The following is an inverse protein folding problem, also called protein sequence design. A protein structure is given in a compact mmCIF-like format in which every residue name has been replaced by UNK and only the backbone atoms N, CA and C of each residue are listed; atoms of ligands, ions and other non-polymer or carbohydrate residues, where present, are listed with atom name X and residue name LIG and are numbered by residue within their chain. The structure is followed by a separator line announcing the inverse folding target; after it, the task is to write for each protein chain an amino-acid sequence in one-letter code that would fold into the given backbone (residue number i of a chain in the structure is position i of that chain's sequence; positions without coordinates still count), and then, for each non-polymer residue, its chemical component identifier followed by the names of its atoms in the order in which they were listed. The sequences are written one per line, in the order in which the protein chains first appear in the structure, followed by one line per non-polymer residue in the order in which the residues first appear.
data_IF_350086209596
#
_entry.id   IF_350086209596
#
_cell.length_a   1.000
_cell.length_b   1.000
_cell.length_c   1.000
_cell.angle_alpha   90.00
_cell.angle_beta   90.00
_cell.angle_gamma   90.00
#
_symmetry.space_group_name_H-M   'P 1'
#
loop_
_entity.id
_entity.type
_entity.pdbx_description
1 polymer ?
#
# COMPACT_ATOMS: atom_id res chain seq x y z
N UNK A 1 80.52 30.54 -42.92
CA UNK A 1 79.40 30.83 -42.30
C UNK A 1 78.70 29.59 -41.50
N UNK A 2 78.79 29.35 -40.13
CA UNK A 2 78.07 28.22 -39.89
C UNK A 2 76.97 28.14 -39.11
N UNK A 3 75.67 27.62 -39.73
CA UNK A 3 74.59 27.63 -38.96
C UNK A 3 74.54 26.18 -38.45
N UNK A 4 74.52 26.47 -37.06
CA UNK A 4 74.43 25.24 -36.07
C UNK A 4 73.08 24.76 -35.66
N UNK A 5 72.30 23.99 -36.08
CA UNK A 5 70.69 22.94 -36.03
C UNK A 5 70.97 22.53 -34.26
N UNK A 6 70.54 23.41 -33.79
CA UNK A 6 70.41 22.75 -32.54
C UNK A 6 68.71 21.99 -32.43
N UNK A 7 69.12 20.83 -32.05
CA UNK A 7 68.28 19.42 -32.00
C UNK A 7 67.57 19.46 -30.29
N UNK A 8 66.07 19.80 -30.72
CA UNK A 8 65.29 19.85 -29.31
C UNK A 8 64.79 18.52 -29.39
N UNK A 9 65.15 17.87 -28.29
CA UNK A 9 64.90 16.01 -27.32
C UNK A 9 63.59 16.15 -26.65
N UNK A 10 62.33 15.73 -27.34
CA UNK A 10 61.56 15.86 -26.27
C UNK A 10 61.12 14.60 -25.70
N UNK A 11 60.76 14.86 -24.44
CA UNK A 11 60.88 13.67 -23.21
C UNK A 11 59.81 13.37 -23.47
N UNK A 12 58.93 12.32 -23.43
CA UNK A 12 57.43 11.86 -23.39
C UNK A 12 57.28 11.76 -22.06
N UNK A 13 56.10 12.60 -21.39
CA UNK A 13 55.39 12.31 -20.51
C UNK A 13 54.75 11.60 -20.14
N UNK A 14 54.93 9.93 -19.09
CA UNK A 14 54.27 8.99 -19.27
C UNK A 14 52.92 9.21 -18.55
N UNK A 15 51.95 9.65 -18.43
CA UNK A 15 50.74 9.58 -17.45
C UNK A 15 50.10 8.29 -16.93
N UNK A 16 50.73 8.55 -15.59
CA UNK A 16 50.60 7.26 -14.92
C UNK A 16 48.99 7.25 -14.43
N UNK A 17 48.11 6.24 -14.83
CA UNK A 17 46.76 6.42 -14.21
C UNK A 17 46.61 5.63 -13.68
N UNK A 18 46.51 5.80 -12.06
CA UNK A 18 46.59 5.23 -11.01
C UNK A 18 45.15 4.92 -11.18
N UNK A 19 45.07 3.25 -11.53
CA UNK A 19 43.34 2.77 -10.91
C UNK A 19 43.51 2.82 -9.78
N UNK A 20 42.80 3.36 -8.82
CA UNK A 20 42.19 3.08 -7.73
C UNK A 20 40.99 2.04 -7.57
N UNK A 21 41.83 0.93 -7.10
CA UNK A 21 41.31 -0.39 -7.05
C UNK A 21 40.22 -0.12 -5.94
N UNK A 22 38.73 0.08 -5.92
CA UNK A 22 37.96 -0.15 -5.10
C UNK A 22 38.33 -1.37 -3.91
N UNK A 23 38.11 -0.52 -2.61
CA UNK A 23 38.41 -1.87 -1.99
C UNK A 23 36.86 -2.85 -1.87
N UNK A 24 37.29 -4.17 -2.01
CA UNK A 24 36.44 -5.15 -2.00
C UNK A 24 36.42 -4.64 -0.85
N UNK A 25 34.86 -4.41 0.03
CA UNK A 25 34.22 -4.03 1.11
C UNK A 25 33.70 -5.48 1.36
N UNK A 26 34.66 -6.16 2.54
CA UNK A 26 34.64 -7.23 3.27
C UNK A 26 33.18 -7.31 3.68
N UNK A 27 32.73 -8.50 3.53
CA UNK A 27 31.05 -8.88 3.74
C UNK A 27 30.73 -8.63 5.63
N UNK A 28 30.10 -7.45 5.92
CA UNK A 28 29.80 -6.41 6.90
C UNK A 28 29.86 -8.32 7.63
N UNK A 29 30.11 -8.00 9.22
CA UNK A 29 29.71 -9.18 10.38
C UNK A 29 28.45 -8.58 10.56
N UNK A 30 27.60 -9.40 10.57
CA UNK A 30 25.90 -8.67 11.05
C UNK A 30 25.80 -9.12 12.36
N UNK A 31 25.65 -8.66 13.60
CA UNK A 31 25.25 -8.88 14.90
C UNK A 31 23.98 -9.57 15.09
N UNK A 32 23.38 -9.70 15.68
CA UNK A 32 21.68 -10.04 16.55
C UNK A 32 21.70 -9.52 17.47
N UNK A 33 21.57 -8.46 17.85
CA UNK A 33 21.42 -7.38 19.21
C UNK A 33 19.95 -7.41 19.63
N UNK A 34 20.26 -6.77 21.39
CA UNK A 34 19.29 -7.44 21.72
C UNK A 34 17.24 -7.24 21.49
N UNK A 35 17.19 -6.46 20.71
CA UNK A 35 16.35 -6.69 19.48
C UNK A 35 15.51 -7.95 19.26
N UNK A 36 16.57 -8.82 19.10
CA UNK A 36 16.51 -10.54 18.06
C UNK A 36 16.41 -10.14 16.67
N UNK A 37 16.53 -9.53 16.27
CA UNK A 37 16.42 -9.20 14.34
C UNK A 37 17.64 -8.31 14.04
N UNK A 38 18.72 -9.50 13.30
CA UNK A 38 19.84 -8.81 12.71
C UNK A 38 20.14 -7.58 12.42
N UNK A 39 21.15 -7.10 12.73
CA UNK A 39 21.50 -5.47 12.49
C UNK A 39 20.71 -4.34 12.93
N UNK A 40 19.49 -4.80 13.75
CA UNK A 40 18.59 -3.83 14.34
C UNK A 40 18.64 -3.60 15.62
N UNK A 41 19.14 -2.29 16.21
CA UNK A 41 19.46 -1.93 17.28
C UNK A 41 18.18 -0.84 17.92
N UNK A 42 17.90 -0.97 19.02
CA UNK A 42 16.70 -0.49 19.55
C UNK A 42 16.53 1.47 19.18
N UNK A 43 17.54 2.10 18.87
CA UNK A 43 18.07 3.83 18.95
C UNK A 43 17.02 3.48 17.02
N UNK A 44 17.39 2.14 16.27
CA UNK A 44 16.90 2.29 15.06
C UNK A 44 15.14 1.99 14.72
N UNK A 45 14.25 1.95 15.73
CA UNK A 45 13.16 1.81 15.86
C UNK A 45 12.33 3.21 16.20
N UNK A 46 13.22 4.53 16.13
CA UNK A 46 12.85 5.50 16.74
C UNK A 46 13.13 6.39 14.98
N UNK A 47 11.91 6.87 14.42
CA UNK A 47 12.12 7.42 13.11
C UNK A 47 13.01 8.82 13.19
N UNK A 48 13.13 9.09 14.38
CA UNK A 48 14.33 10.55 14.48
C UNK A 48 15.36 9.65 14.29
N UNK A 49 16.11 8.73 14.33
CA UNK A 49 17.12 8.32 14.28
C UNK A 49 17.40 7.92 12.53
N UNK A 50 16.66 7.85 12.00
CA UNK A 50 16.71 7.37 10.37
C UNK A 50 16.72 9.29 9.54
N UNK A 51 15.71 10.17 9.99
CA UNK A 51 15.31 11.58 9.73
C UNK A 51 17.00 12.17 9.96
N UNK A 52 17.69 12.01 11.25
CA UNK A 52 18.66 12.45 11.77
C UNK A 52 20.02 11.57 10.86
N UNK A 53 19.98 10.60 9.73
CA UNK A 53 21.16 10.37 9.29
C UNK A 53 20.50 10.76 7.89
N UNK A 54 20.00 11.45 7.27
CA UNK A 54 19.45 12.54 5.92
C UNK A 54 20.13 13.62 5.70
N UNK A 55 20.93 14.07 5.39
CA UNK A 55 21.52 15.38 4.79
C UNK A 55 20.79 16.28 4.53
N UNK A 56 19.20 16.02 3.95
CA UNK A 56 18.33 16.82 3.29
C UNK A 56 16.94 16.48 4.11
N UNK A 57 16.63 16.30 4.72
CA UNK A 57 15.07 15.00 5.35
C UNK A 57 14.08 15.83 4.99
N UNK A 58 13.70 17.84 4.68
CA UNK A 58 13.15 17.98 4.45
C UNK A 58 13.15 18.46 3.05
N UNK A 59 13.96 18.15 2.26
CA UNK A 59 14.23 17.96 0.84
C UNK A 59 12.57 17.70 0.03
N UNK A 60 11.66 18.60 -0.76
CA UNK A 60 10.78 17.77 -1.63
C UNK A 60 11.40 17.07 -3.16
N UNK A 61 10.90 15.90 -2.79
CA UNK A 61 10.99 14.76 -3.67
C UNK A 61 10.55 15.00 -4.97
N UNK A 62 9.01 15.32 -5.04
CA UNK A 62 8.35 15.77 -5.90
C UNK A 62 7.16 16.48 -5.60
N UNK A 63 7.11 17.82 -5.67
CA UNK A 63 6.31 19.18 -5.98
C UNK A 63 4.61 18.46 -6.32
N UNK A 64 3.78 18.72 -5.85
CA UNK A 64 2.47 18.49 -6.18
C UNK A 64 2.13 18.52 -7.65
N UNK A 65 2.48 19.19 -8.36
CA UNK A 65 2.10 19.25 -9.99
C UNK A 65 3.12 17.84 -10.53
N UNK A 66 4.09 17.50 -10.25
CA UNK A 66 4.96 16.62 -10.81
C UNK A 66 4.29 15.24 -10.07
N UNK A 67 3.46 14.91 -8.81
CA UNK A 67 2.59 13.71 -7.91
C UNK A 67 1.26 14.07 -9.25
N UNK A 68 0.95 15.40 -9.52
CA UNK A 68 -0.79 14.84 -9.99
C UNK A 68 -0.21 14.15 -11.55
N UNK A 69 0.84 14.90 -12.33
CA UNK A 69 1.36 13.61 -13.58
C UNK A 69 1.45 12.82 -13.21
N UNK A 70 2.04 11.76 -12.65
CA UNK A 70 2.46 11.05 -12.55
C UNK A 70 1.17 10.07 -12.08
N UNK A 71 0.40 10.54 -11.08
CA UNK A 71 -0.93 9.66 -10.74
C UNK A 71 -1.39 9.63 -12.56
N UNK A 72 -1.67 10.63 -13.10
CA UNK A 72 -2.24 11.08 -14.47
C UNK A 72 -2.06 9.87 -15.49
N UNK A 73 -0.03 9.69 -15.33
CA UNK A 73 0.31 8.55 -16.38
C UNK A 73 -0.39 7.03 -15.72
N UNK A 74 -0.50 7.26 -14.56
CA UNK A 74 -0.58 5.77 -13.63
C UNK A 74 -1.87 5.55 -14.16
N UNK A 75 -2.95 6.64 -14.16
CA UNK A 75 -4.52 6.33 -14.77
C UNK A 75 -4.65 6.56 -16.23
N UNK A 76 -3.60 6.53 -16.84
CA UNK A 76 -3.72 6.31 -18.28
C UNK A 76 -2.76 4.91 -19.03
N UNK A 77 -1.89 4.71 -18.23
CA UNK A 77 -0.83 3.11 -18.65
C UNK A 77 -0.95 2.26 -17.77
N UNK A 78 -1.22 2.28 -16.47
CA UNK A 78 -1.39 1.18 -15.78
C UNK A 78 -2.75 0.61 -15.78
N UNK A 79 -2.64 -1.03 -16.39
CA UNK A 79 -3.75 -1.67 -16.46
C UNK A 79 -4.60 -2.59 -15.47
N UNK A 80 -3.67 -2.21 -14.28
CA UNK A 80 -4.10 -2.94 -12.97
C UNK A 80 -5.52 -1.17 -12.24
N UNK A 81 -5.21 -0.14 -13.19
CA UNK A 81 -5.62 0.89 -12.29
C UNK A 81 -7.48 0.69 -13.37
N UNK A 82 -8.40 0.76 -12.66
CA UNK A 82 -9.90 0.97 -13.11
C UNK A 82 -10.06 2.89 -13.35
N UNK A 83 -10.47 3.14 -14.43
CA UNK A 83 -10.90 4.52 -14.72
C UNK A 83 -12.76 4.26 -14.63
N UNK A 84 -13.17 4.47 -13.77
CA UNK A 84 -14.68 4.44 -12.83
C UNK A 84 -15.36 5.75 -13.65
N UNK A 85 -14.55 7.10 -14.42
CA UNK A 85 -15.19 7.84 -14.85
C UNK A 85 -15.63 7.26 -16.67
N UNK A 86 -14.64 6.55 -17.27
CA UNK A 86 -15.05 5.87 -18.52
C UNK A 86 -15.34 4.73 -18.49
N UNK A 87 -16.63 4.18 -17.38
CA UNK A 87 -17.23 2.70 -17.30
C UNK A 87 -17.93 3.35 -18.39
N UNK A 88 -18.62 2.76 -19.12
CA UNK A 88 -19.92 2.45 -19.85
C UNK A 88 -21.15 2.61 -18.81
N UNK A 89 -22.32 3.33 -19.56
CA UNK A 89 -23.71 3.48 -18.87
C UNK A 89 -24.33 2.03 -18.48
N UNK A 90 -23.80 0.86 -18.99
CA UNK A 90 -24.25 -0.58 -19.47
C UNK A 90 -22.80 -0.86 -20.02
N UNK A 91 -23.28 -2.42 -18.75
CA UNK A 91 -22.04 -3.06 -19.00
C UNK A 91 -22.75 -4.76 -19.64
N UNK A 92 -21.67 -5.14 -20.40
CA UNK A 92 -21.87 -6.67 -21.49
C UNK A 92 -22.22 -7.46 -20.10
N UNK A 93 -22.34 -8.48 -20.28
CA UNK A 93 -22.57 -10.10 -19.67
C UNK A 93 -20.70 -10.30 -19.86
N UNK A 94 -20.27 -10.17 -20.97
CA UNK A 94 -18.40 -10.55 -21.16
C UNK A 94 -17.65 -9.76 -20.27
N UNK A 95 -17.71 -8.95 -19.81
CA UNK A 95 -17.45 -7.84 -19.12
C UNK A 95 -17.53 -8.20 -17.52
N UNK A 96 -18.66 -7.88 -16.98
CA UNK A 96 -19.05 -8.31 -15.86
C UNK A 96 -18.23 -10.20 -15.32
N UNK A 97 -18.80 -11.04 -16.31
CA UNK A 97 -18.50 -12.19 -16.10
C UNK A 97 -16.44 -12.61 -15.68
N UNK A 98 -16.27 -11.74 -16.77
CA UNK A 98 -14.98 -11.41 -16.85
C UNK A 98 -13.94 -11.25 -15.31
N UNK A 99 -14.47 -9.82 -14.94
CA UNK A 99 -14.40 -9.67 -13.68
C UNK A 99 -14.13 -10.46 -12.45
N UNK A 100 -15.39 -11.23 -12.49
CA UNK A 100 -15.99 -12.21 -11.59
C UNK A 100 -14.91 -13.35 -11.49
N UNK A 101 -15.15 -14.15 -12.58
CA UNK A 101 -14.02 -15.09 -13.45
C UNK A 101 -12.49 -14.77 -13.09
N UNK A 102 -12.38 -14.04 -13.13
CA UNK A 102 -10.68 -13.55 -12.84
C UNK A 102 -10.47 -13.93 -11.08
N UNK A 103 -11.30 -13.00 -10.65
CA UNK A 103 -10.75 -13.62 -8.99
C UNK A 103 -11.87 -14.54 -8.34
N UNK A 104 -13.25 -14.93 -8.76
CA UNK A 104 -13.88 -15.97 -8.55
C UNK A 104 -13.39 -17.51 -8.40
N UNK A 105 -12.48 -17.68 -8.57
CA UNK A 105 -11.10 -19.07 -8.67
C UNK A 105 -11.53 -20.30 -7.98
N UNK A 106 -12.51 -21.14 -7.96
CA UNK A 106 -12.88 -22.40 -7.48
C UNK A 106 -11.79 -23.01 -6.77
N UNK A 107 -11.52 -22.75 -4.93
CA UNK A 107 -10.01 -23.70 -4.73
C UNK A 107 -10.19 -25.06 -5.23
N UNK A 108 -8.85 -25.45 -5.89
CA UNK A 108 -8.72 -26.91 -5.49
C UNK A 108 -8.01 -28.03 -5.24
N UNK A 109 -7.45 -26.61 -3.82
CA UNK A 109 -6.82 -27.99 -2.81
C UNK A 109 -7.59 -27.93 -1.55
N UNK A 110 -7.22 -28.20 -0.49
CA UNK A 110 -8.28 -28.81 1.07
C UNK A 110 -7.63 -26.65 1.70
N UNK A 111 -8.68 -26.24 2.22
CA UNK A 111 -8.51 -25.07 2.87
C UNK A 111 -9.08 -25.39 4.27
N UNK A 112 -8.65 -24.80 5.07
CA UNK A 112 -8.69 -24.94 6.74
C UNK A 112 -9.62 -23.56 7.14
N UNK A 113 -10.51 -23.99 8.26
CA UNK A 113 -11.29 -22.83 8.62
C UNK A 113 -10.46 -21.82 9.82
N UNK A 114 -10.96 -21.30 10.84
CA UNK A 114 -10.04 -20.16 11.81
C UNK A 114 -10.11 -21.18 12.63
N UNK A 115 -10.97 -22.33 12.90
CA UNK A 115 -10.28 -23.19 13.86
C UNK A 115 -9.54 -24.51 13.74
N UNK A 116 -8.67 -24.41 12.36
CA UNK A 116 -8.39 -25.55 12.03
C UNK A 116 -8.90 -26.89 11.21
N UNK A 117 -10.21 -26.64 10.88
CA UNK A 117 -10.61 -27.78 10.69
C UNK A 117 -11.11 -27.67 9.11
N UNK A 118 -10.82 -28.89 8.32
CA UNK A 118 -11.09 -29.07 6.71
C UNK A 118 -12.62 -28.13 6.65
N UNK A 119 -12.55 -27.12 6.06
CA UNK A 119 -13.64 -26.82 5.23
C UNK A 119 -14.42 -27.70 4.40
N UNK A 120 -15.54 -28.08 4.61
CA UNK A 120 -16.02 -29.37 4.03
C UNK A 120 -16.38 -28.69 2.35
N UNK A 121 -16.61 -29.62 1.22
CA UNK A 121 -16.42 -29.29 -0.13
C UNK A 121 -17.59 -28.68 -0.19
N UNK A 122 -18.66 -29.38 0.01
CA UNK A 122 -20.22 -28.64 0.04
C UNK A 122 -20.02 -27.34 0.33
N UNK A 123 -19.57 -26.74 1.56
CA UNK A 123 -19.46 -25.57 1.75
C UNK A 123 -18.69 -24.69 0.98
N UNK A 124 -17.62 -25.11 0.37
CA UNK A 124 -16.65 -24.24 -0.56
C UNK A 124 -17.59 -24.13 -1.68
N UNK A 125 -18.38 -25.39 -2.47
CA UNK A 125 -19.18 -25.16 -3.78
C UNK A 125 -20.49 -24.54 -3.02
N UNK A 126 -21.24 -24.29 -1.75
CA UNK A 126 -21.82 -23.26 -1.73
C UNK A 126 -21.28 -21.82 -1.91
N UNK A 127 -20.34 -22.00 -1.21
CA UNK A 127 -19.71 -20.12 -1.70
C UNK A 127 -19.41 -19.82 -3.13
N UNK A 128 -19.17 -20.85 -3.72
CA UNK A 128 -18.90 -20.56 -5.41
C UNK A 128 -20.05 -20.27 -6.01
N UNK A 129 -21.06 -21.06 -5.68
CA UNK A 129 -22.32 -20.66 -6.39
C UNK A 129 -23.10 -19.35 -5.95
N UNK A 130 -22.94 -19.10 -4.35
CA UNK A 130 -22.93 -17.65 -4.40
C UNK A 130 -22.70 -16.25 -5.19
N UNK A 131 -21.69 -16.56 -5.91
CA UNK A 131 -21.33 -15.95 -6.98
C UNK A 131 -22.18 -15.73 -7.91
N UNK A 132 -23.34 -16.47 -8.07
CA UNK A 132 -24.60 -15.94 -9.07
C UNK A 132 -23.95 -15.57 -10.68
N UNK A 133 -23.36 -16.20 -10.81
CA UNK A 133 -22.47 -16.38 -12.11
C UNK A 133 -23.00 -16.33 -13.21
N UNK A 134 -24.43 -17.20 -13.21
CA UNK A 134 -25.35 -17.43 -14.28
C UNK A 134 -26.63 -15.97 -14.21
N UNK A 135 -26.87 -15.45 -13.22
CA UNK A 135 -27.77 -14.66 -13.63
C UNK A 135 -27.11 -13.09 -13.76
N UNK A 136 -25.55 -12.98 -14.06
CA UNK A 136 -25.12 -11.53 -14.89
C UNK A 136 -25.80 -11.24 -16.37
N UNK A 137 -26.38 -10.41 -16.28
CA UNK A 137 -27.10 -9.78 -17.26
C UNK A 137 -26.40 -9.03 -18.49
N UNK A 138 -26.94 -9.20 -19.54
CA UNK A 138 -26.32 -8.65 -20.65
C UNK A 138 -27.24 -6.78 -20.56
N UNK A 139 -26.32 -5.84 -20.81
CA UNK A 139 -26.68 -4.65 -20.45
C UNK A 139 -26.96 -4.36 -19.40
N UNK A 140 -26.37 -4.41 -18.15
CA UNK A 140 -26.21 -4.17 -16.88
C UNK A 140 -26.51 -3.03 -16.38
N UNK A 141 -27.47 -2.26 -15.88
CA UNK A 141 -26.60 -0.70 -15.89
C UNK A 141 -25.54 -0.36 -14.93
N UNK A 142 -24.73 0.40 -15.19
CA UNK A 142 -23.67 0.65 -14.19
C UNK A 142 -24.21 1.66 -13.17
N UNK A 143 -24.56 1.39 -11.83
CA UNK A 143 -24.74 1.68 -10.59
C UNK A 143 -23.29 2.16 -10.01
N UNK A 144 -23.45 3.44 -9.22
CA UNK A 144 -21.71 3.74 -8.42
C UNK A 144 -22.38 4.51 -7.15
N UNK A 145 -21.61 3.90 -6.23
CA UNK A 145 -21.37 4.01 -4.73
C UNK A 145 -20.35 4.73 -3.73
N UNK A 146 -20.38 4.83 -2.89
CA UNK A 146 -19.45 5.46 -2.17
C UNK A 146 -19.84 4.06 -0.85
N UNK A 147 -18.12 3.89 -0.78
CA UNK A 147 -17.92 3.12 1.14
C UNK A 147 -18.17 3.51 2.01
N UNK A 148 -18.68 3.67 3.01
CA UNK A 148 -19.40 4.16 4.33
C UNK A 148 -18.83 3.80 5.42
N UNK A 149 -17.81 2.24 5.43
CA UNK A 149 -17.12 1.55 6.47
C UNK A 149 -15.88 1.29 5.99
N UNK A 150 -15.12 1.13 6.43
CA UNK A 150 -13.82 0.60 6.37
C UNK A 150 -14.32 -1.18 6.37
N UNK A 151 -14.06 -1.84 5.07
CA UNK A 151 -14.88 -2.52 4.36
C UNK A 151 -14.02 -3.69 3.58
N UNK A 152 -13.74 -5.06 3.72
CA UNK A 152 -13.47 -6.11 3.42
C UNK A 152 -13.82 -6.19 2.18
N UNK A 153 -12.97 -6.22 1.00
CA UNK A 153 -13.01 -6.77 0.01
C UNK A 153 -12.59 -8.48 -0.52
N UNK A 154 -13.71 -9.19 -0.72
CA UNK A 154 -13.10 -10.62 -0.75
C UNK A 154 -13.28 -11.37 -2.24
N UNK A 155 -12.55 -12.60 -2.70
CA UNK A 155 -12.58 -13.30 -3.92
C UNK A 155 -14.05 -13.75 -3.59
N UNK A 156 -14.86 -14.10 -2.94
CA UNK A 156 -15.88 -14.48 -2.86
C UNK A 156 -17.08 -13.85 -2.14
N UNK A 157 -18.48 -13.93 -2.06
CA UNK A 157 -19.28 -13.83 -1.44
C UNK A 157 -19.40 -13.88 0.18
N UNK A 158 -18.51 -14.11 0.77
CA UNK A 158 -18.76 -14.79 2.03
C UNK A 158 -17.85 -14.07 3.20
N UNK A 159 -18.38 -14.35 4.16
CA UNK A 159 -17.36 -13.88 5.37
C UNK A 159 -16.47 -15.07 6.32
N UNK A 160 -16.75 -16.40 5.51
CA UNK A 160 -16.11 -17.28 5.61
C UNK A 160 -14.22 -17.81 5.42
N UNK A 161 -13.70 -17.27 6.87
CA UNK A 161 -12.22 -17.57 6.41
C UNK A 161 -11.56 -18.43 6.22
N UNK A 162 -10.74 -18.80 5.23
CA UNK A 162 -9.81 -19.85 5.05
C UNK A 162 -8.95 -20.01 4.55
N UNK A 163 -8.08 -20.61 4.97
CA UNK A 163 -6.42 -21.10 5.28
C UNK A 163 -5.87 -22.15 4.81
N UNK A 164 -4.80 -22.09 4.34
CA UNK A 164 -4.06 -23.33 3.48
C UNK A 164 -3.66 -24.15 4.31
N UNK A 165 -3.16 -24.59 5.68
CA UNK A 165 -2.75 -25.24 6.76
C UNK A 165 -3.69 -25.32 8.15
N UNK A 166 -3.52 -25.79 8.80
CA UNK A 166 -4.69 -25.93 9.85
C UNK A 166 -3.92 -24.81 10.63
N UNK A 167 -2.35 -24.16 11.05
CA UNK A 167 -1.65 -23.63 12.15
C UNK A 167 -0.88 -22.29 11.31
N UNK A 168 -2.10 -22.27 10.38
CA UNK A 168 -1.57 -20.39 9.85
C UNK A 168 -2.56 -20.05 9.50
N UNK A 169 -3.33 -19.02 10.34
CA UNK A 169 -4.21 -17.76 10.50
C UNK A 169 -4.17 -16.27 10.12
N UNK A 170 -2.71 -16.33 9.00
CA UNK A 170 -2.06 -14.81 9.20
C UNK A 170 -2.89 -14.72 7.62
N UNK A 171 -3.23 -15.80 6.58
CA UNK A 171 -3.44 -15.22 4.92
C UNK A 171 -4.58 -15.96 4.91
N UNK A 172 -5.67 -15.47 5.22
CA UNK A 172 -6.55 -15.86 4.92
C UNK A 172 -7.58 -16.00 2.93
N UNK A 173 -7.25 -17.18 2.65
CA UNK A 173 -7.58 -17.12 0.99
C UNK A 173 -8.83 -16.23 0.40
N UNK A 174 -9.67 -15.70 0.80
CA UNK A 174 -10.67 -15.09 0.71
C UNK A 174 -10.59 -13.90 0.86
N UNK A 175 -9.94 -13.51 1.33
CA UNK A 175 -9.47 -12.29 1.63
C UNK A 175 -8.45 -11.14 0.43
N UNK A 176 -8.92 -9.97 0.43
CA UNK A 176 -7.98 -9.85 -0.97
C UNK A 176 -7.80 -8.03 -0.82
N UNK A 177 -8.20 -7.03 -0.59
CA UNK A 177 -7.95 -6.06 0.20
C UNK A 177 -8.73 -5.30 0.64
N UNK A 178 -9.00 -4.50 0.99
CA UNK A 178 -9.82 -3.20 1.91
C UNK A 178 -9.97 -1.66 1.16
N UNK A 179 -11.50 -1.32 1.41
CA UNK A 179 -12.15 -0.09 0.75
C UNK A 179 -12.09 0.75 2.21
N UNK A 180 -11.98 2.30 1.96
CA UNK A 180 -12.36 3.49 2.89
C UNK A 180 -13.48 3.77 2.77
N UNK A 181 -14.06 4.80 3.72
CA UNK A 181 -14.51 5.47 4.03
C UNK A 181 -14.87 6.76 2.99
N UNK A 182 -15.70 7.23 1.76
CA UNK A 182 -15.40 8.14 0.74
C UNK A 182 -14.57 7.19 -0.22
N UNK A 183 -14.56 5.95 -0.47
CA UNK A 183 -13.79 5.30 -1.45
C UNK A 183 -15.09 4.93 -2.82
N UNK A 184 -14.56 5.47 -3.78
CA UNK A 184 -15.64 5.16 -5.02
C UNK A 184 -15.88 3.65 -5.33
N UNK A 185 -17.29 3.18 -5.69
CA UNK A 185 -17.53 1.93 -6.66
C UNK A 185 -18.46 1.86 -7.17
N UNK A 186 -18.01 1.32 -8.81
CA UNK A 186 -19.05 0.77 -9.60
C UNK A 186 -19.83 -0.77 -9.04
N UNK A 187 -21.04 -0.36 -9.05
CA UNK A 187 -21.31 -1.99 -8.63
C UNK A 187 -21.89 -2.54 -9.74
N UNK A 188 -21.59 -3.69 -10.25
CA UNK A 188 -21.87 -4.86 -11.27
C UNK A 188 -22.27 -5.83 -11.47
N UNK A 189 -22.45 -6.52 -10.44
CA UNK A 189 -22.90 -7.66 -10.04
C UNK A 189 -23.75 -7.84 -8.80
N UNK A 190 -24.50 -8.94 -8.43
CA UNK A 190 -25.22 -9.65 -7.03
C UNK A 190 -24.86 -10.25 -6.82
N UNK A 191 -24.87 -11.02 -5.40
CA UNK A 191 -24.93 -12.57 -5.11
C UNK A 191 -26.02 -13.20 -4.99
N UNK A 192 -26.52 -14.46 -4.97
CA UNK A 192 -27.33 -15.25 -5.06
C UNK A 192 -27.97 -14.75 -3.72
N UNK A 193 -27.67 -14.61 -2.79
CA UNK A 193 -28.21 -14.35 -1.28
C UNK A 193 -28.32 -13.24 -1.42
N UNK A 194 -27.93 -12.01 -2.28
CA UNK A 194 -28.73 -10.76 -1.98
C UNK A 194 -27.88 -9.60 -1.11
N UNK A 195 -26.92 -10.16 -0.21
CA UNK A 195 -26.21 -9.93 0.72
C UNK A 195 -24.94 -8.87 0.12
N UNK A 196 -24.20 -9.61 -0.81
CA UNK A 196 -22.94 -8.99 -1.45
C UNK A 196 -23.24 -7.68 -3.01
N UNK A 197 -22.37 -7.28 -3.03
CA UNK A 197 -22.23 -6.69 -4.85
C UNK A 197 -20.56 -7.13 -5.03
N UNK A 198 -20.26 -7.28 -6.36
CA UNK A 198 -19.96 -7.31 -7.09
C UNK A 198 -19.07 -6.17 -7.38
N UNK A 199 -18.09 -5.62 -7.04
CA UNK A 199 -17.68 -3.79 -6.93
C UNK A 199 -16.40 -3.59 -7.70
N UNK A 200 -16.18 -2.20 -8.74
CA UNK A 200 -14.88 -2.55 -9.80
C UNK A 200 -14.67 -0.94 -8.79
N UNK A 201 -13.28 -0.84 -8.31
CA UNK A 201 -12.92 0.52 -7.11
C UNK A 201 -11.91 0.85 -8.19
N UNK A 202 -11.07 1.83 -8.07
CA UNK A 202 -9.89 2.71 -8.88
C UNK A 202 -8.89 1.38 -8.87
N UNK A 203 -8.66 0.69 -7.85
CA UNK A 203 -7.80 -0.55 -7.97
C UNK A 203 -7.79 -1.56 -7.59
N UNK A 204 -9.02 -2.46 -7.62
CA UNK A 204 -9.36 -3.49 -7.44
C UNK A 204 -10.73 -3.61 -7.50
N UNK A 205 -11.38 -5.40 -8.12
CA UNK A 205 -12.52 -5.83 -8.30
C UNK A 205 -12.81 -7.00 -7.54
N UNK A 206 -13.45 -7.16 -6.99
CA UNK A 206 -14.18 -7.92 -5.59
C UNK A 206 -15.34 -7.98 -5.22
N UNK A 207 -15.73 -8.40 -4.21
CA UNK A 207 -16.82 -8.46 -3.62
C UNK A 207 -17.18 -7.60 -2.09
N UNK A 208 -18.09 -7.13 -1.48
CA UNK A 208 -18.14 -6.11 -0.96
C UNK A 208 -19.70 -6.69 -0.16
N UNK A 209 -19.52 -6.60 1.12
CA UNK A 209 -21.15 -6.57 1.92
C UNK A 209 -21.81 -5.30 1.36
N UNK A 210 -23.41 -5.60 0.84
CA UNK A 210 -23.77 -4.69 0.51
C UNK A 210 -24.02 -2.97 1.60
N UNK A 211 -24.09 -3.96 3.13
CA UNK A 211 -24.10 -2.63 4.37
C UNK A 211 -23.34 -1.72 3.94
N UNK A 212 -22.19 -1.73 3.31
CA UNK A 212 -20.89 -1.02 3.35
C UNK A 212 -20.84 0.03 2.02
N UNK A 213 -22.05 -0.19 1.43
CA UNK A 213 -21.82 0.23 0.35
C UNK A 213 -23.38 1.40 0.43
N UNK A 214 -22.90 2.53 -0.37
CA UNK A 214 -24.24 3.71 -0.25
C UNK A 214 -24.24 3.95 -1.83
N UNK A 215 -25.50 3.83 -2.86
CA UNK A 215 -25.65 3.87 -3.83
C UNK A 215 -26.13 5.24 -3.95
N UNK A 216 -25.43 6.08 -5.24
CA UNK A 216 -26.34 7.56 -5.64
C UNK A 216 -26.03 7.63 -6.86
N UNK A 217 -26.05 9.01 -7.09
CA UNK A 217 -25.74 9.49 -8.37
C UNK A 217 -24.37 9.62 -8.63
N UNK A 218 -23.48 9.37 -9.70
CA UNK A 218 -22.88 9.17 -10.57
C UNK A 218 -21.61 10.45 -10.05
N UNK A 219 -22.33 11.79 -10.36
CA UNK A 219 -22.05 13.19 -9.89
C UNK A 219 -21.35 13.12 -8.40
N UNK A 220 -22.26 12.71 -8.08
CA UNK A 220 -21.96 13.04 -6.36
C UNK A 220 -20.78 12.06 -5.55
N UNK A 221 -20.99 10.67 -6.53
CA UNK A 221 -19.87 9.19 -6.10
C UNK A 221 -18.43 10.20 -6.21
N UNK A 222 -18.59 9.95 -7.63
CA UNK A 222 -17.14 10.57 -8.25
C UNK A 222 -16.24 11.34 -7.96
N UNK A 223 -17.75 12.14 -7.43
CA UNK A 223 -17.00 14.01 -7.56
C UNK A 223 -16.25 14.17 -5.96
N UNK A 224 -16.89 13.29 -4.78
CA UNK A 224 -16.60 13.01 -3.73
C UNK A 224 -15.49 13.54 -3.08
N UNK A 225 -14.08 12.60 -3.87
CA UNK A 225 -13.05 13.08 -3.25
C UNK A 225 -12.29 14.02 -4.24
N UNK A 226 -12.82 14.62 -4.92
CA UNK A 226 -12.27 15.99 -5.34
C UNK A 226 -12.85 17.60 -4.86
N UNK A 227 -13.62 17.24 -3.99
CA UNK A 227 -14.01 18.42 -3.28
C UNK A 227 -13.27 18.88 -1.94
N UNK A 228 -13.25 20.52 -1.64
CA UNK A 228 -12.70 21.60 -1.42
C UNK A 228 -13.35 21.82 -0.49
N UNK A 229 -12.66 22.44 0.44
CA UNK A 229 -12.05 22.39 1.42
C UNK A 229 -11.59 21.15 1.90
N UNK A 230 -10.80 20.12 2.46
CA UNK A 230 -10.81 19.12 2.74
C UNK A 230 -9.53 18.66 3.69
N UNK A 231 -9.78 17.89 4.55
CA UNK A 231 -8.66 16.92 5.13
C UNK A 231 -8.38 15.43 5.11
N UNK A 232 -6.78 15.30 5.19
CA UNK A 232 -6.07 14.30 4.47
C UNK A 232 -5.61 13.59 6.19
N UNK A 233 -5.95 12.13 6.18
CA UNK A 233 -5.67 11.87 7.30
C UNK A 233 -4.29 11.11 6.82
N UNK A 234 -3.11 11.87 8.37
CA UNK A 234 -1.84 11.53 8.42
C UNK A 234 -1.51 10.71 9.80
N UNK A 235 -2.51 10.11 10.40
CA UNK A 235 -2.35 9.18 11.52
C UNK A 235 -2.30 8.46 10.73
N UNK A 236 -1.86 7.00 11.16
CA UNK A 236 -2.20 5.33 10.85
C UNK A 236 -3.41 5.27 11.07
N UNK A 237 -4.02 5.92 12.09
CA UNK A 237 -5.78 5.36 11.83
C UNK A 237 -6.02 7.01 12.72
N UNK A 238 -7.32 7.69 12.16
CA UNK A 238 -8.15 8.86 12.79
C UNK A 238 -9.21 8.18 13.24
N UNK A 239 -10.35 8.88 14.15
CA UNK A 239 -11.54 8.60 14.26
C UNK A 239 -12.27 9.78 14.41
N UNK A 240 -13.81 9.84 13.98
CA UNK A 240 -14.90 10.62 14.30
C UNK A 240 -15.28 10.32 15.56
N UNK A 241 -15.70 11.58 16.52
CA UNK A 241 -16.17 11.65 17.53
C UNK A 241 -17.17 10.47 17.96
N UNK A 242 -17.67 10.11 18.91
CA UNK A 242 -18.47 9.47 18.93
C UNK A 242 -19.71 10.64 19.32
N UNK A 243 -21.08 9.79 19.07
CA UNK A 243 -21.83 10.80 18.39
C UNK A 243 -23.76 9.93 18.54
N UNK A 244 -24.45 9.90 19.37
CA UNK A 244 -25.43 8.95 18.95
C UNK A 244 -26.79 9.62 18.60
N UNK A 245 -26.22 10.96 17.83
CA UNK A 245 -27.51 11.57 17.29
C UNK A 245 -27.26 11.33 15.76
N UNK A 246 -26.62 10.74 15.18
CA UNK A 246 -25.79 10.60 14.08
C UNK A 246 -24.84 8.66 14.06
N UNK A 247 -25.56 7.66 14.33
CA UNK A 247 -24.79 6.42 14.82
C UNK A 247 -24.13 6.03 13.63
N UNK A 248 -24.50 6.50 12.52
CA UNK A 248 -23.69 6.20 10.96
C UNK A 248 -22.02 6.72 10.84
N UNK A 249 -21.71 7.40 11.58
CA UNK A 249 -20.38 8.69 11.56
C UNK A 249 -20.23 8.23 12.79
N UNK A 250 -20.70 7.58 13.94
CA UNK A 250 -20.02 7.81 15.42
C UNK A 250 -18.61 7.03 15.75
N UNK A 251 -17.77 7.50 16.10
CA UNK A 251 -16.49 6.42 15.79
C UNK A 251 -15.88 5.78 14.77
N UNK A 252 -15.94 6.57 13.56
CA UNK A 252 -15.69 5.85 12.35
C UNK A 252 -14.20 6.26 12.11
N UNK A 253 -13.53 4.93 11.80
CA UNK A 253 -12.10 5.11 11.41
C UNK A 253 -12.04 5.22 10.18
N UNK A 254 -11.03 6.25 10.07
CA UNK A 254 -10.42 7.12 8.73
C UNK A 254 -9.19 6.51 8.70
N UNK A 255 -8.67 5.86 7.74
CA UNK A 255 -6.97 5.05 7.53
C UNK A 255 -6.51 6.38 6.98
N UNK A 256 -4.79 5.99 7.33
CA UNK A 256 -3.97 6.60 6.11
C UNK A 256 -4.23 7.38 5.08
N UNK A 257 -3.83 8.48 4.60
CA UNK A 257 -4.42 9.28 3.24
C UNK A 257 -5.80 9.28 2.89
N UNK A 258 -6.69 9.03 3.75
CA UNK A 258 -7.83 9.02 3.62
C UNK A 258 -8.35 10.80 3.35
N UNK A 259 -9.37 10.77 2.49
CA UNK A 259 -8.89 12.13 2.20
C UNK A 259 -11.32 12.22 2.31
N UNK A 260 -11.38 13.44 3.18
CA UNK A 260 -12.89 14.22 3.21
C UNK A 260 -13.17 15.11 3.18
N UNK A 261 -14.19 15.96 2.78
CA UNK A 261 -14.43 17.27 2.32
C UNK A 261 -14.56 17.55 3.45
N UNK A 262 -14.60 18.99 4.19
CA UNK A 262 -14.90 19.91 5.35
C UNK A 262 -15.71 20.70 5.36
N UNK A 263 -16.79 21.11 5.39
CA UNK A 263 -17.90 21.68 5.87
C UNK A 263 -17.41 23.72 6.26
N UNK A 264 -16.93 23.50 5.91
CA UNK A 264 -16.10 25.47 6.34
C UNK A 264 -17.14 26.24 6.30
N UNK A 265 -18.33 26.44 5.74
CA UNK A 265 -19.35 27.27 5.73
C UNK A 265 -20.40 26.83 6.93
N UNK A 266 -20.05 26.27 8.03
CA UNK A 266 -20.94 25.52 9.20
C UNK A 266 -21.14 26.69 10.22
N UNK A 267 -22.40 26.94 10.65
CA UNK A 267 -22.23 28.06 11.15
C UNK A 267 -21.58 27.94 12.71
N UNK A 268 -21.47 29.02 12.92
CA UNK A 268 -20.40 29.56 14.39
C UNK A 268 -21.56 29.16 15.21
N UNK A 269 -20.96 28.38 16.35
CA UNK A 269 -22.29 27.84 17.19
C UNK A 269 -23.36 26.99 17.61
N UNK A 270 -23.69 26.84 16.06
CA UNK A 270 -24.59 25.44 16.05
C UNK A 270 -23.94 24.08 15.65
N UNK A 271 -24.11 23.31 16.92
CA UNK A 271 -24.15 22.32 17.00
C UNK A 271 -23.99 21.17 15.78
N UNK A 272 -23.12 20.19 15.82
CA UNK A 272 -22.61 19.18 15.06
C UNK A 272 -22.90 17.70 15.86
N UNK A 273 -24.24 17.39 15.83
CA UNK A 273 -24.87 15.83 16.19
C UNK A 273 -24.48 16.07 17.85
N UNK A 274 -24.94 17.44 18.51
CA UNK A 274 -25.02 17.46 19.90
C UNK A 274 -23.91 18.03 20.33
N UNK A 275 -22.75 18.57 19.72
CA UNK A 275 -21.84 18.59 20.44
C UNK A 275 -20.96 20.25 19.42
N UNK A 276 -20.60 21.18 20.11
CA UNK A 276 -19.63 22.32 19.55
C UNK A 276 -18.34 21.81 18.99
N UNK A 277 -18.61 22.60 17.53
CA UNK A 277 -17.21 22.16 16.79
C UNK A 277 -16.15 22.82 17.10
N UNK A 278 -15.62 23.56 18.05
CA UNK A 278 -14.72 24.73 18.23
C UNK A 278 -13.45 23.79 17.97
N UNK A 279 -13.50 22.36 18.86
CA UNK A 279 -11.97 22.15 19.12
C UNK A 279 -12.29 20.74 17.96
N UNK A 280 -12.61 20.72 16.76
CA UNK A 280 -12.44 19.54 15.53
C UNK A 280 -12.86 20.56 14.22
N UNK A 281 -12.52 19.57 13.21
CA UNK A 281 -12.96 19.73 11.90
C UNK A 281 -14.05 19.44 11.35
N UNK A 282 -15.22 20.07 11.03
CA UNK A 282 -16.48 19.55 10.64
C UNK A 282 -16.60 19.05 9.71
N UNK A 283 -16.62 17.77 9.06
CA UNK A 283 -16.12 16.82 7.55
C UNK A 283 -17.41 16.47 7.41
N UNK A 284 -17.72 16.32 6.26
CA UNK A 284 -19.02 15.25 5.56
C UNK A 284 -18.52 13.91 5.04
N UNK A 285 -19.21 12.82 5.56
CA UNK A 285 -19.44 11.36 5.38
C UNK A 285 -20.50 11.17 4.66
N UNK A 286 -20.02 9.91 3.71
CA UNK A 286 -20.87 9.10 2.84
C UNK A 286 -21.61 8.25 4.08
N UNK A 287 -23.26 8.67 4.24
CA UNK A 287 -23.68 7.63 4.63
C UNK A 287 -24.40 6.79 3.97
N UNK A 288 -25.46 5.35 4.12
CA UNK A 288 -26.35 4.54 3.83
C UNK A 288 -27.54 4.95 4.55
N UNK A 289 -28.39 4.95 3.87
CA UNK A 289 -29.97 5.12 4.48
C UNK A 289 -30.72 3.54 4.43
N UNK A 290 -31.41 3.83 4.91
CA UNK A 290 -32.19 2.40 4.99
C UNK A 290 -32.52 1.95 3.74
N UNK A 291 -32.80 2.18 2.78
CA UNK A 291 -33.35 1.59 1.22
C UNK A 291 -31.56 1.29 0.18
N UNK A 292 -30.92 1.57 1.32
CA UNK A 292 -29.32 1.56 0.37
C UNK A 292 -28.46 2.99 -0.44
N UNK A 293 -29.56 4.12 -0.24
CA UNK A 293 -29.13 5.07 -0.97
C UNK A 293 -28.15 5.73 -0.39
N UNK A 294 -27.52 6.70 -1.12
CA UNK A 294 -26.51 7.50 -0.39
C UNK A 294 -26.88 8.84 -0.07
N UNK A 295 -26.82 8.97 1.14
CA UNK A 295 -27.14 10.17 1.81
C UNK A 295 -25.57 10.82 2.39
N UNK A 296 -25.02 12.08 2.95
CA UNK A 296 -24.00 12.87 3.58
C UNK A 296 -24.73 13.07 4.82
N UNK A 297 -23.84 12.85 5.93
CA UNK A 297 -23.56 13.55 7.18
C UNK A 297 -22.59 14.43 7.69
N UNK A 298 -22.60 15.23 8.36
CA UNK A 298 -21.64 16.04 9.17
C UNK A 298 -21.02 15.26 10.07
N UNK A 299 -19.45 15.24 10.59
CA UNK A 299 -19.53 14.45 11.62
C UNK A 299 -18.33 15.59 12.42
N UNK A 300 -17.46 15.39 13.28
CA UNK A 300 -16.16 15.85 14.20
C UNK A 300 -15.11 15.13 13.79
N UNK A 301 -14.25 15.71 13.19
CA UNK A 301 -13.21 14.80 13.62
C UNK A 301 -12.49 16.29 14.09
N UNK A 302 -11.78 15.52 15.36
CA UNK A 302 -11.43 15.74 16.34
C UNK A 302 -9.49 16.82 15.98
N UNK A 303 -9.02 18.16 16.75
CA UNK A 303 -7.65 18.05 16.26
C UNK A 303 -6.79 17.72 16.82
N UNK A 304 -7.34 16.58 17.71
CA UNK A 304 -5.52 15.56 18.24
C UNK A 304 -5.87 14.52 17.09
N UNK A 305 -6.74 13.78 15.96
CA UNK A 305 -6.77 13.02 15.21
C UNK A 305 -5.64 13.94 14.34
N UNK A 306 -4.74 13.01 13.62
CA UNK A 306 -3.96 13.21 13.51
C UNK A 306 -4.19 13.59 11.75
N UNK A 307 -4.11 14.62 11.06
CA UNK A 307 -5.43 15.32 9.79
C UNK A 307 -4.59 16.58 9.26
N UNK A 308 -4.52 16.99 8.20
CA UNK A 308 -3.93 17.91 7.30
C UNK A 308 -4.71 18.46 6.58
N UNK A 309 -5.13 19.72 6.13
CA UNK A 309 -5.74 20.65 5.18
C UNK A 309 -5.42 20.61 4.15
N UNK A 310 -4.10 19.60 3.63
CA UNK A 310 -3.15 19.23 2.89
C UNK A 310 -2.60 17.92 2.15
N UNK A 311 -2.22 17.38 1.46
CA UNK A 311 -1.22 16.50 1.29
C UNK A 311 -0.09 16.51 2.24
N UNK A 312 0.37 15.84 2.57
CA UNK A 312 2.46 15.96 3.43
C UNK A 312 3.37 15.73 1.67
N UNK A 313 4.16 17.15 2.19
CA UNK A 313 5.15 17.04 1.10
C UNK A 313 5.78 15.89 0.91
N UNK A 314 6.17 15.34 -0.28
CA UNK A 314 6.75 14.27 -0.37
C UNK A 314 8.34 14.47 0.02
N UNK A 315 8.63 14.05 1.22
CA UNK A 315 10.02 14.07 1.50
C UNK A 315 10.96 12.68 2.13
N UNK A 316 12.20 12.77 2.52
CA UNK A 316 12.43 12.14 3.26
C UNK A 316 12.17 11.56 4.71
N UNK A 317 11.74 12.71 5.31
CA UNK A 317 11.26 12.45 6.50
C UNK A 317 9.73 12.29 6.52
N UNK A 318 8.90 12.94 5.82
CA UNK A 318 7.42 12.50 5.22
C UNK A 318 7.63 11.12 5.37
N UNK A 319 8.30 10.43 4.53
CA UNK A 319 8.33 9.12 4.32
C UNK A 319 8.83 7.97 5.50
N UNK A 320 9.64 8.33 6.25
CA UNK A 320 10.30 7.47 7.40
C UNK A 320 8.79 7.69 8.63
N UNK A 321 8.38 8.94 8.39
CA UNK A 321 7.92 9.46 9.72
C UNK A 321 6.55 8.64 9.81
N UNK A 322 5.88 8.29 8.57
CA UNK A 322 4.62 7.98 8.25
C UNK A 322 4.36 6.26 8.14
N UNK A 323 5.71 6.15 7.72
CA UNK A 323 5.86 4.44 7.97
C UNK A 323 5.80 3.87 9.58
N UNK A 324 6.62 4.44 9.94
CA UNK A 324 7.09 4.42 11.48
C UNK A 324 5.70 4.53 12.67
N UNK A 325 4.73 5.19 12.05
CA UNK A 325 3.50 5.64 12.31
C UNK A 325 2.47 4.27 12.82
N UNK A 326 3.28 3.12 11.75
CA UNK A 326 2.54 1.75 11.55
C UNK A 326 3.53 0.65 12.84
N UNK A 327 4.92 1.37 13.13
CA UNK A 327 5.46 0.21 13.46
C UNK A 327 4.96 0.02 14.71
N UNK A 328 4.82 -1.64 14.72
CA UNK A 328 4.27 -2.61 15.64
C UNK A 328 2.37 -3.26 15.43
N UNK A 329 2.57 -2.67 14.30
CA UNK A 329 1.16 -2.89 13.86
C UNK A 329 0.77 -4.07 13.02
N UNK A 330 -0.04 -5.02 13.64
CA UNK A 330 0.18 -6.77 13.14
C UNK A 330 0.05 -6.49 11.99
N UNK A 331 0.55 -7.51 10.82
CA UNK A 331 0.23 -7.93 9.32
C UNK A 331 -0.87 -8.36 9.41
N UNK A 332 -1.83 -7.77 8.30
CA UNK A 332 -3.65 -7.97 7.95
C UNK A 332 -3.48 -8.56 6.31
N UNK A 333 -3.46 -9.26 6.18
CA UNK A 333 -3.40 -10.26 4.79
C UNK A 333 -4.51 -9.41 3.42
N UNK A 334 -4.55 -8.64 2.75
CA UNK A 334 -5.62 -8.13 2.16
C UNK A 334 -6.38 -6.95 2.74
N UNK A 335 -5.88 -5.91 4.40
CA UNK A 335 -6.40 -5.83 4.92
C UNK A 335 -7.32 -5.90 5.91
N UNK A 336 -7.03 -7.38 6.34
CA UNK A 336 -7.47 -8.50 7.24
C UNK A 336 -7.08 -7.86 9.07
N UNK A 337 -8.27 -8.00 9.64
CA UNK A 337 -7.19 -7.99 10.99
C UNK A 337 -7.44 -6.52 11.54
N UNK A 338 -8.03 -5.45 11.10
CA UNK A 338 -7.63 -3.89 10.66
C UNK A 338 -6.43 -3.74 10.76
N UNK A 339 -5.26 -4.44 9.91
CA UNK A 339 -4.10 -3.87 9.93
C UNK A 339 -4.11 -3.89 8.36
N UNK A 340 -2.98 -3.90 7.62
CA UNK A 340 -2.39 -3.81 6.34
C UNK A 340 -1.78 -4.89 5.80
N UNK A 341 -1.33 -5.34 4.72
CA UNK A 341 -0.10 -6.16 3.79
C UNK A 341 0.71 -5.35 3.51
N UNK A 342 1.54 -5.97 2.66
CA UNK A 342 3.02 -5.02 2.71
C UNK A 342 3.14 -4.29 1.60
N UNK A 343 2.42 -4.01 -0.08
CA UNK A 343 1.45 -3.54 -0.55
C UNK A 343 0.93 -2.13 -0.10
N UNK A 344 -0.26 -2.33 0.87
CA UNK A 344 -1.21 -1.37 1.44
C UNK A 344 -0.44 -0.83 2.42
N UNK A 345 0.32 -1.36 2.96
CA UNK A 345 1.46 -0.51 3.92
C UNK A 345 1.91 0.64 3.31
N UNK A 346 2.74 0.08 2.33
CA UNK A 346 3.06 1.66 1.36
C UNK A 346 2.73 2.19 0.52
N UNK A 347 1.48 1.83 0.31
CA UNK A 347 0.57 2.68 -0.56
C UNK A 347 -0.26 4.03 0.22
N UNK A 348 -0.56 3.22 1.71
CA UNK A 348 -1.06 4.29 2.52
C UNK A 348 -0.09 5.39 2.94
N UNK A 349 1.18 4.95 3.00
CA UNK A 349 2.33 6.08 3.30
C UNK A 349 2.50 6.59 2.18
N UNK A 350 2.02 6.21 1.22
CA UNK A 350 2.82 7.43 -0.48
C UNK A 350 0.92 8.42 -0.68
N UNK A 351 -0.02 7.64 -0.17
CA UNK A 351 -1.63 8.27 -0.34
C UNK A 351 -1.49 9.03 0.52
N UNK A 352 -0.92 9.11 1.68
CA UNK A 352 -0.88 10.52 2.48
C UNK A 352 -0.11 11.66 1.82
N UNK A 353 0.71 11.77 1.06
CA UNK A 353 1.30 12.60 0.17
C UNK A 353 0.77 12.78 -1.17
N UNK A 354 -0.40 12.51 -1.55
CA UNK A 354 -0.87 12.34 -2.60
C UNK A 354 -0.70 11.50 -3.81
N UNK A 355 0.60 10.38 -3.47
CA UNK A 355 0.69 9.43 -4.25
C UNK A 355 0.20 8.30 -4.98
N UNK A 356 -0.70 7.98 -6.01
CA UNK A 356 -1.06 6.91 -6.12
C UNK A 356 -0.15 5.54 -6.31
N UNK A 357 -0.19 4.55 -5.95
CA UNK A 357 -0.48 3.25 -6.46
C UNK A 357 -1.00 2.08 -6.33
N UNK A 358 -0.40 1.26 -7.84
CA UNK A 358 -1.31 0.17 -7.90
C UNK A 358 -1.42 -0.75 -6.80
N UNK A 359 -2.40 -1.44 -6.25
CA UNK A 359 -3.12 -2.29 -5.13
C UNK A 359 -2.11 -3.76 -4.97
N UNK A 360 -1.93 -4.19 -6.08
CA UNK A 360 -0.84 -5.34 -5.48
C UNK A 360 0.64 -5.00 -6.05
N UNK A 361 1.12 -5.91 -5.18
CA UNK A 361 2.42 -6.01 -4.90
C UNK A 361 3.12 -6.02 -6.29
N UNK A 362 2.93 -7.06 -7.17
CA UNK A 362 3.25 -7.65 -8.74
C UNK A 362 2.70 -6.36 -9.63
N UNK A 363 1.40 -5.76 -9.46
CA UNK A 363 1.11 -4.62 -10.35
C UNK A 363 2.43 -3.27 -9.87
N UNK A 364 2.47 -2.95 -9.02
CA UNK A 364 3.89 -1.90 -8.23
C UNK A 364 4.80 -2.46 -8.69
N UNK A 365 5.38 -3.37 -8.82
CA UNK A 365 6.83 -3.78 -9.32
C UNK A 365 6.96 -3.59 -10.95
N UNK A 366 5.98 -3.49 -11.86
CA UNK A 366 5.85 -3.27 -12.87
C UNK A 366 5.55 -2.28 -13.94
N UNK A 367 4.49 -1.41 -12.83
CA UNK A 367 3.88 -0.08 -12.74
C UNK A 367 4.68 1.07 -13.91
N UNK A 368 4.10 1.31 -14.90
CA UNK A 368 4.62 1.82 -15.84
C UNK A 368 4.51 3.32 -15.75
N UNK A 369 3.85 3.71 -14.54
CA UNK A 369 4.24 5.17 -13.89
C UNK A 369 4.97 5.97 -12.98
N UNK A 370 6.01 4.80 -12.75
CA UNK A 370 7.19 5.17 -11.74
C UNK A 370 8.69 4.46 -12.59
N UNK A 371 9.43 5.18 -11.69
CA UNK A 371 11.11 5.25 -12.49
C UNK A 371 11.42 3.79 -12.07
N UNK A 372 11.28 2.80 -13.09
CA UNK A 372 11.61 1.46 -12.93
C UNK A 372 13.17 0.71 -13.01
N UNK A 373 14.05 -0.11 -11.87
CA UNK A 373 14.70 -0.57 -12.51
C UNK A 373 14.59 -2.36 -12.65
N UNK A 374 14.28 -3.04 -13.61
CA UNK A 374 14.02 -4.30 -13.79
C UNK A 374 15.60 -4.62 -13.70
N UNK A 375 15.24 -6.37 -12.70
CA UNK A 375 16.25 -7.13 -12.50
C UNK A 375 16.00 -8.88 -13.07
N UNK A 376 16.38 -9.37 -13.69
CA UNK A 376 16.12 -10.67 -13.96
C UNK A 376 17.52 -11.56 -13.59
N UNK A 377 17.24 -12.92 -13.46
CA UNK A 377 18.40 -14.12 -13.35
C UNK A 377 20.06 -13.69 -14.08
N UNK A 378 19.70 -12.87 -15.40
CA UNK A 378 21.28 -12.65 -16.02
C UNK A 378 21.85 -10.97 -15.26
N UNK A 379 21.30 -10.80 -14.34
CA UNK A 379 22.46 -9.85 -13.73
C UNK A 379 23.07 -10.32 -12.23
N UNK A 380 24.21 -10.06 -12.04
CA UNK A 380 25.24 -10.78 -11.30
C UNK A 380 24.99 -10.58 -10.23
N UNK A 381 25.11 -11.67 -8.73
CA UNK A 381 25.35 -10.84 -7.62
C UNK A 381 25.82 -9.56 -7.03
N UNK A 382 26.81 -9.16 -8.00
CA UNK A 382 27.63 -7.96 -8.05
C UNK A 382 27.19 -6.97 -8.02
N UNK A 383 26.15 -7.39 -9.41
CA UNK A 383 25.06 -5.68 -10.06
C UNK A 383 24.15 -5.86 -8.96
N UNK A 384 23.43 -6.91 -8.36
CA UNK A 384 22.51 -6.49 -7.26
C UNK A 384 23.06 -5.84 -6.07
N UNK A 385 23.57 -6.40 -5.71
CA UNK A 385 24.64 -5.89 -4.51
C UNK A 385 24.90 -3.66 -4.86
N UNK A 386 25.48 -3.84 -6.19
CA UNK A 386 25.96 -2.51 -6.49
C UNK A 386 24.69 -1.72 -6.53
N UNK A 387 23.26 -2.42 -6.84
CA UNK A 387 22.20 -1.75 -6.95
C UNK A 387 21.41 -1.64 -5.50
N UNK A 388 21.81 -2.58 -4.89
CA UNK A 388 20.80 -2.33 -3.15
C UNK A 388 21.44 -1.02 -2.58
N UNK A 389 22.89 -0.99 -2.50
CA UNK A 389 23.59 0.17 -1.80
C UNK A 389 23.52 0.70 -2.59
N UNK A 390 23.05 1.32 -3.89
CA UNK A 390 22.36 3.11 -4.54
C UNK A 390 21.23 3.16 -4.22
N UNK A 391 20.29 2.44 -3.00
CA UNK A 391 18.89 2.56 -2.94
C UNK A 391 18.70 4.33 -2.17
N UNK A 392 17.93 5.03 -2.30
CA UNK A 392 17.55 6.19 -1.43
C UNK A 392 16.13 5.92 -0.38
N UNK A 393 16.05 6.90 0.55
CA UNK A 393 15.07 7.11 0.87
C UNK A 393 13.71 7.01 -0.22
N UNK A 394 12.77 6.33 0.63
CA UNK A 394 11.50 5.72 -0.38
C UNK A 394 11.34 4.97 -1.77
N UNK A 395 12.84 4.59 -1.90
CA UNK A 395 12.75 3.53 -3.13
C UNK A 395 11.89 2.31 -2.58
N UNK A 396 11.16 1.62 -3.27
CA UNK A 396 10.38 0.72 -3.07
C UNK A 396 11.14 -0.51 -4.02
N UNK A 397 11.35 -1.51 -3.31
CA UNK A 397 12.37 -2.66 -3.26
C UNK A 397 11.30 -3.72 -3.65
N UNK A 398 11.08 -4.43 -4.44
CA UNK A 398 10.03 -6.16 -4.86
C UNK A 398 10.76 -7.29 -4.94
N UNK A 399 10.79 -8.05 -4.30
CA UNK A 399 11.09 -9.79 -4.47
C UNK A 399 9.67 -10.40 -4.72
N UNK A 400 9.37 -11.75 -5.05
CA UNK A 400 8.34 -12.79 -5.71
C UNK A 400 7.49 -12.18 -4.12
N UNK A 401 6.23 -11.65 -3.94
CA UNK A 401 4.79 -11.67 -3.61
C UNK A 401 5.16 -10.58 -1.95
N UNK A 402 6.28 -9.65 -2.27
CA UNK A 402 6.85 -8.68 -1.32
C UNK A 402 7.25 -7.60 -1.62
N UNK A 403 6.86 -6.16 -1.34
CA UNK A 403 7.23 -4.96 -1.34
C UNK A 403 8.11 -4.58 -0.43
N UNK A 404 9.03 -3.63 0.02
CA UNK A 404 9.84 -2.96 1.12
C UNK A 404 9.74 -1.92 0.79
N UNK A 405 9.70 -1.07 1.65
CA UNK A 405 10.21 0.74 1.34
C UNK A 405 11.72 1.10 2.28
N UNK A 406 12.98 1.43 1.32
CA UNK A 406 13.93 2.11 1.73
C UNK A 406 13.76 3.19 2.59
N UNK A 407 14.09 2.94 3.96
CA UNK A 407 14.40 4.49 5.09
C UNK A 407 15.64 5.21 5.50
N UNK A 408 16.86 4.56 4.56
CA UNK A 408 17.88 4.94 5.21
C UNK A 408 19.37 4.15 5.09
N UNK A 409 20.34 4.61 5.49
CA UNK A 409 21.58 3.10 5.07
C UNK A 409 22.82 3.46 6.33
N UNK A 410 22.89 2.71 6.88
CA UNK A 410 24.15 2.44 7.66
C UNK A 410 25.08 1.75 7.03
N UNK A 411 26.75 2.56 7.12
CA UNK A 411 27.47 2.01 6.78
C UNK A 411 27.61 1.58 5.05
N UNK A 412 26.50 1.96 4.62
CA UNK A 412 26.46 1.88 2.71
C UNK A 412 25.78 0.70 2.55
N UNK A 413 24.99 0.01 3.95
CA UNK A 413 23.90 -1.04 4.00
C UNK A 413 22.94 -0.45 4.36
N UNK A 414 21.73 -0.95 2.85
CA UNK A 414 20.36 -0.26 3.17
C UNK A 414 19.35 -1.21 3.66
N UNK A 415 18.53 -0.32 4.86
CA UNK A 415 17.97 -0.29 5.52
C UNK A 415 16.29 -0.35 5.33
N UNK A 416 15.57 -0.99 5.53
CA UNK A 416 14.13 -1.07 4.88
C UNK A 416 12.85 -1.22 6.27
N UNK A 417 11.57 -0.33 6.11
CA UNK A 417 10.66 -0.79 6.64
C UNK A 417 9.79 -1.31 5.63
N UNK A 418 8.88 -2.45 6.01
CA UNK A 418 7.91 -2.97 5.66
C UNK A 418 6.94 -4.11 6.88
N UNK A 419 5.91 -4.38 5.93
CA UNK A 419 4.57 -5.20 7.02
C UNK A 419 4.75 -6.61 6.41
N UNK A 420 5.50 -7.66 7.53
CA UNK A 420 5.64 -8.99 7.11
C UNK A 420 4.82 -9.86 8.07
N UNK A 421 5.06 -10.95 7.94
CA UNK A 421 4.59 -12.31 8.73
C UNK A 421 5.94 -12.78 9.11
N UNK A 422 7.08 -12.45 8.48
CA UNK A 422 8.54 -12.72 9.48
C UNK A 422 9.16 -12.57 8.84
N UNK A 423 10.74 -12.64 9.25
CA UNK A 423 12.15 -12.45 8.57
C UNK A 423 12.91 -13.57 8.86
N UNK A 424 13.92 -14.05 7.50
CA UNK A 424 14.89 -15.16 7.83
C UNK A 424 16.00 -14.71 7.80
N UNK A 425 16.81 -14.75 8.59
CA UNK A 425 18.42 -15.10 8.73
C UNK A 425 19.45 -15.43 9.10
N UNK A 426 20.67 -15.26 8.96
CA UNK A 426 21.77 -16.42 9.49
C UNK A 426 22.47 -15.77 11.21
N UNK A 427 22.07 -16.44 11.92
CA UNK A 427 22.36 -16.39 13.35
C UNK A 427 23.80 -16.62 13.50
N UNK A 428 24.24 -16.00 14.85
CA UNK A 428 25.69 -15.95 15.03
C UNK A 428 26.20 -17.33 15.05
N UNK A 429 25.64 -18.62 15.11
CA UNK A 429 25.47 -20.10 15.39
C UNK A 429 25.70 -20.47 13.99
N UNK A 430 25.69 -19.38 13.03
CA UNK A 430 25.79 -19.92 11.75
C UNK A 430 24.00 -20.67 10.97
N UNK A 431 23.34 -21.00 12.15
CA UNK A 431 21.91 -21.56 11.52
C UNK A 431 21.25 -20.53 11.20
N UNK A 432 20.16 -20.81 10.32
CA UNK A 432 18.83 -19.99 9.77
C UNK A 432 18.01 -19.90 11.08
N UNK A 433 17.97 -18.68 11.52
CA UNK A 433 16.56 -17.88 12.22
C UNK A 433 15.92 -17.68 11.55
N UNK A 434 14.34 -17.81 12.00
CA UNK A 434 13.40 -17.59 11.57
C UNK A 434 12.20 -16.79 12.52
N UNK A 435 12.91 -15.43 12.45
CA UNK A 435 11.84 -14.48 13.44
C UNK A 435 10.22 -14.15 12.85
N UNK A 436 9.48 -14.95 13.54
CA UNK A 436 7.62 -14.42 13.23
C UNK A 436 7.78 -12.79 13.75
N UNK A 437 7.85 -11.89 12.97
CA UNK A 437 7.63 -10.46 13.40
C UNK A 437 5.81 -10.32 13.44
N UNK A 438 5.65 -10.88 12.48
CA UNK A 438 3.97 -10.68 11.87
C UNK A 438 3.80 -9.13 12.05
N UNK A 439 3.70 -8.18 11.68
CA UNK A 439 4.12 -6.90 11.69
C UNK A 439 4.91 -6.18 10.48
N UNK A 440 4.93 -4.84 11.07
CA UNK A 440 5.49 -3.45 10.42
C UNK A 440 6.46 -3.73 11.10
N UNK A 441 7.89 -3.95 10.50
CA UNK A 441 8.98 -4.60 10.97
C UNK A 441 9.90 -3.44 9.86
N UNK A 442 11.49 -3.03 10.92
CA UNK A 442 12.84 -2.18 10.45
C UNK A 442 13.76 -3.23 10.20
N UNK A 443 14.24 -3.43 9.13
CA UNK A 443 15.54 -4.63 9.03
C UNK A 443 16.50 -4.29 7.76
N UNK A 444 17.79 -4.28 7.95
CA UNK A 444 18.77 -4.30 7.33
C UNK A 444 18.30 -5.39 5.78
N UNK A 445 18.56 -5.04 4.45
CA UNK A 445 18.30 -5.41 3.29
C UNK A 445 18.79 -7.03 2.98
N UNK A 446 20.11 -6.50 3.14
CA UNK A 446 21.23 -7.58 2.32
C UNK A 446 21.50 -8.80 3.53
N UNK A 447 21.18 -9.00 4.78
CA UNK A 447 21.68 -10.13 5.35
C UNK A 447 20.34 -11.33 5.37
N UNK A 448 19.30 -10.51 4.85
CA UNK A 448 17.87 -11.42 5.10
C UNK A 448 17.88 -12.28 4.36
N UNK A 449 16.87 -13.79 4.69
CA UNK A 449 17.16 -14.61 3.48
C UNK A 449 15.97 -15.11 2.88
N UNK A 450 15.97 -15.21 1.70
CA UNK A 450 14.50 -15.38 1.06
C UNK A 450 13.93 -16.98 1.39
N UNK A 451 14.89 -17.71 0.93
CA UNK A 451 14.52 -19.36 1.01
C UNK A 451 15.30 -20.10 1.73
N UNK A 452 16.40 -19.76 2.98
CA UNK A 452 17.45 -20.12 3.49
C UNK A 452 18.73 -20.44 2.68
N UNK A 453 18.92 -19.62 1.36
CA UNK A 453 20.08 -19.98 0.45
C UNK A 453 20.30 -18.81 -0.34
N UNK A 454 19.04 -18.21 -0.86
CA UNK A 454 19.38 -16.78 -1.71
C UNK A 454 18.92 -15.84 -0.67
N UNK A 455 19.31 -14.79 -0.81
CA UNK A 455 19.43 -13.51 0.04
C UNK A 455 18.08 -12.47 -0.33
N UNK A 456 17.56 -11.47 -0.05
CA UNK A 456 16.20 -11.15 -0.52
C UNK A 456 17.36 -9.67 -2.04
N UNK A 457 18.26 -9.18 -1.90
CA UNK A 457 19.11 -8.74 -2.97
C UNK A 457 19.52 -10.09 -4.06
N UNK A 458 19.49 -10.89 -3.69
CA UNK A 458 19.72 -12.39 -4.99
C UNK A 458 17.95 -12.59 -5.28
N UNK A 459 16.86 -12.19 -4.77
CA UNK A 459 15.39 -12.62 -5.07
C UNK A 459 15.07 -10.92 -5.82
N UNK A 460 15.87 -9.81 -5.59
CA UNK A 460 14.82 -8.58 -6.44
C UNK A 460 14.64 -8.93 -7.37
N UNK A 461 13.31 -8.30 -7.71
CA UNK A 461 12.67 -8.44 -9.40
C UNK A 461 12.57 -7.44 -10.07
N UNK A 462 12.40 -5.88 -9.30
CA UNK A 462 12.68 -4.59 -9.55
C UNK A 462 12.85 -3.05 -8.50
N UNK A 463 12.88 -2.30 -8.93
CA UNK A 463 12.91 -1.36 -7.90
C UNK A 463 11.87 -0.59 -8.67
N UNK A 464 11.28 0.23 -7.41
CA UNK A 464 10.45 1.30 -8.43
C UNK A 464 10.83 2.57 -7.19
N UNK A 465 11.37 3.65 -8.48
CA UNK A 465 11.40 4.74 -7.67
C UNK A 465 10.24 6.15 -7.53
N UNK A 466 10.27 6.63 -6.77
CA UNK A 466 9.43 7.48 -7.00
C UNK A 466 10.25 9.16 -6.89
N UNK A 467 11.18 9.14 -7.78
CA UNK A 467 11.80 10.10 -7.91
C UNK A 467 11.90 10.17 -9.20
N UNK A 468 12.84 11.20 -10.18
CA UNK A 468 13.18 11.06 -11.01
C UNK A 468 14.32 10.49 -11.39
#
# INVERSE_FOLDING_TARGET
MNRTKTMRLLTPLVLAVALAASPALAARDWAVPDTGIIGVEQAQLDPAFWVGQQSQPDRVILDTAAIAAQNERLHRLDRSIHDLKALPSTLTREQVSGWVSALSKAPTKPLFDEHGQPVARDALAAVVANANLDAIADGATTRYGLVVHRADLRAFPTTLRVFSSNDDHDIDRFQESGLFPGDPVAVVHESHDGQWWFVVSPRYAAWIEKRFVAVGDAERVLGFGERAPYRVVTGAKAFTLFTPEEPRVSELQLDMGTRVPVLADWPTGKPVNGQHAYTSAVIELPVRNNDGSLAFAPALLPRREPSEDHYLALTPRHLIEQGFKFLGERYGWGHSYNGRDCSGFVSEIYRSMGVELPRNTSDQAVSPALNRIALSDKDSPARRLQIARELQVGDLVYIPGHVMMVIGQIDGEPYVIHDTTGLSFTGADGKTVRAKTNGVTVSPLTPLLFNGKQTYVDRMTNIQRIRP
#
